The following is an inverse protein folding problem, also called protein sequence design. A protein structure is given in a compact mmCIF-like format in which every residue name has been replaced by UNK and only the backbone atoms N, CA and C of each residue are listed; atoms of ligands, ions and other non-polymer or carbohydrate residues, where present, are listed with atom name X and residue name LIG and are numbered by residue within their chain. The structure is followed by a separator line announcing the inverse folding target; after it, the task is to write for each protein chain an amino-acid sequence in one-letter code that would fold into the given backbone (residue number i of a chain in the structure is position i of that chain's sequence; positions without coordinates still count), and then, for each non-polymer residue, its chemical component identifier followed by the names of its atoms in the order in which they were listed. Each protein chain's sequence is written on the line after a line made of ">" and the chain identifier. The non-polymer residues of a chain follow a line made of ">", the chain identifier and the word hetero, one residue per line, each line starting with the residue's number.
data_IF_134553746246
#
_entry.id   IF_134553746246
#
_cell.length_a   1.000
_cell.length_b   1.000
_cell.length_c   1.000
_cell.angle_alpha   90.00
_cell.angle_beta   90.00
_cell.angle_gamma   90.00
#
_symmetry.space_group_name_H-M   'P 1'
#
loop_
_entity.id
_entity.type
_entity.pdbx_description
1 polymer ?
#
# COMPACT_ATOMS: atom_id res chain seq x y z
N UNK A 1 -14.54 7.02 0.08
CA UNK A 1 -14.24 6.03 -0.60
C UNK A 1 -14.97 4.70 -0.25
N UNK A 2 -15.21 4.08 -1.54
CA UNK A 2 -16.41 2.86 -0.82
C UNK A 2 -15.54 2.04 -0.17
N UNK A 3 -16.23 1.22 0.74
CA UNK A 3 -15.89 -0.01 1.60
C UNK A 3 -16.01 -0.88 0.99
N UNK A 4 -14.84 -1.74 0.12
CA UNK A 4 -14.98 -3.17 -1.01
C UNK A 4 -14.97 -4.14 0.44
N UNK A 5 -14.37 -3.78 1.48
CA UNK A 5 -14.42 -4.91 2.40
C UNK A 5 -15.59 -5.64 2.79
N UNK A 6 -16.34 -5.01 2.69
CA UNK A 6 -18.09 -5.22 3.39
C UNK A 6 -18.86 -5.18 2.37
N UNK A 7 -19.67 -6.53 2.54
CA UNK A 7 -20.53 -6.87 1.14
C UNK A 7 -21.70 -5.57 0.82
N UNK A 8 -21.94 -5.01 1.83
CA UNK A 8 -23.19 -4.15 2.18
C UNK A 8 -23.24 -2.98 0.99
N UNK A 9 -24.14 -2.23 0.61
CA UNK A 9 -24.15 -1.19 -0.28
C UNK A 9 -23.72 -0.82 -1.74
N UNK A 10 -22.88 -2.05 -2.06
CA UNK A 10 -21.95 -1.98 -3.40
C UNK A 10 -23.11 -1.88 -4.64
N UNK A 11 -23.98 -3.20 -4.47
CA UNK A 11 -25.21 -2.91 -5.86
C UNK A 11 -24.36 -3.87 -6.56
N UNK A 12 -23.45 -4.69 -6.75
CA UNK A 12 -22.93 -5.15 -8.00
C UNK A 12 -22.42 -6.27 -7.40
N UNK A 13 -22.72 -7.08 -8.89
CA UNK A 13 -21.94 -8.73 -8.56
C UNK A 13 -20.53 -8.29 -8.48
N UNK A 14 -19.75 -9.17 -7.81
CA UNK A 14 -18.18 -8.42 -7.69
C UNK A 14 -17.90 -9.80 -8.57
N UNK A 15 -16.88 -9.47 -9.92
CA UNK A 15 -16.51 -9.84 -11.11
C UNK A 15 -14.96 -9.18 -11.39
N UNK A 16 -13.89 -10.47 -11.77
CA UNK A 16 -12.41 -10.05 -11.99
C UNK A 16 -12.16 -9.21 -12.82
N UNK A 17 -13.47 -9.42 -14.23
CA UNK A 17 -13.43 -9.09 -15.40
C UNK A 17 -11.45 -8.92 -15.91
N UNK A 18 -10.98 -7.68 -16.01
CA UNK A 18 -9.48 -8.00 -16.93
C UNK A 18 -8.42 -8.10 -15.89
N UNK A 19 -8.62 -7.73 -14.50
CA UNK A 19 -7.95 -8.11 -13.60
C UNK A 19 -7.55 -9.84 -13.89
N UNK A 20 -8.59 -10.68 -13.76
CA UNK A 20 -8.44 -11.86 -14.16
C UNK A 20 -7.45 -12.60 -14.87
N UNK A 21 -6.72 -11.68 -16.12
CA UNK A 21 -5.77 -12.30 -16.99
C UNK A 21 -4.67 -11.98 -16.28
N UNK A 22 -4.29 -10.83 -15.14
CA UNK A 22 -3.26 -10.55 -14.92
C UNK A 22 -2.86 -10.96 -13.66
N UNK A 23 -3.78 -12.25 -12.86
CA UNK A 23 -3.81 -12.09 -11.30
C UNK A 23 -2.10 -12.84 -11.51
N UNK A 24 -1.72 -13.89 -12.36
CA UNK A 24 -0.05 -14.03 -11.87
C UNK A 24 1.08 -13.63 -11.90
N UNK A 25 0.83 -12.56 -12.63
CA UNK A 25 1.93 -11.00 -12.74
C UNK A 25 1.36 -9.86 -10.98
N UNK A 26 0.09 -9.91 -11.00
CA UNK A 26 -0.28 -9.05 -9.55
C UNK A 26 0.42 -9.54 -8.35
N UNK A 27 0.05 -11.20 -8.64
CA UNK A 27 0.62 -12.20 -7.39
C UNK A 27 1.92 -11.72 -7.30
N UNK A 28 3.11 -12.05 -8.17
CA UNK A 28 4.38 -11.99 -8.21
C UNK A 28 4.77 -10.37 -8.16
N UNK A 29 4.14 -9.15 -8.25
CA UNK A 29 4.28 -7.69 -8.17
C UNK A 29 4.20 -7.49 -6.80
N UNK A 30 2.84 -7.92 -6.06
CA UNK A 30 2.78 -7.82 -4.68
C UNK A 30 3.67 -8.71 -3.95
N UNK A 31 4.24 -10.22 -4.07
CA UNK A 31 5.17 -10.71 -3.35
C UNK A 31 6.76 -9.67 -3.30
N UNK A 32 7.05 -9.26 -4.74
CA UNK A 32 7.96 -8.25 -4.62
C UNK A 32 7.99 -7.23 -3.85
N UNK A 33 7.04 -6.47 -4.04
CA UNK A 33 6.04 -5.36 -3.10
C UNK A 33 6.58 -5.92 -1.05
N UNK A 34 5.80 -6.45 -1.26
CA UNK A 34 6.31 -7.28 0.52
C UNK A 34 7.30 -7.59 1.08
N UNK A 35 8.43 -7.90 -0.14
CA UNK A 35 9.88 -8.22 0.21
C UNK A 35 10.27 -6.77 0.24
N UNK A 36 10.26 -5.99 -0.50
CA UNK A 36 11.00 -4.45 -0.54
C UNK A 36 10.67 -3.56 0.52
N UNK A 37 9.36 -3.86 0.84
CA UNK A 37 8.68 -3.18 1.99
C UNK A 37 9.55 -4.02 3.30
N UNK A 38 10.21 -5.12 3.38
CA UNK A 38 10.69 -5.75 4.45
C UNK A 38 10.12 -5.16 5.86
N UNK A 39 8.54 -5.86 6.11
CA UNK A 39 7.96 -5.65 7.41
C UNK A 39 7.57 -3.98 7.85
N UNK A 40 7.52 -3.03 6.82
CA UNK A 40 7.14 -1.70 6.83
C UNK A 40 5.28 -1.35 6.79
N UNK A 41 5.07 -0.68 7.33
CA UNK A 41 3.73 -0.36 7.17
C UNK A 41 3.79 0.19 5.55
N UNK A 42 2.19 -0.31 5.23
CA UNK A 42 2.39 0.41 3.19
C UNK A 42 1.31 1.43 2.90
N UNK A 43 1.81 2.15 2.96
CA UNK A 43 1.01 3.50 1.89
C UNK A 43 0.81 3.38 0.55
N UNK A 44 0.24 3.11 0.01
CA UNK A 44 -0.56 2.84 -1.41
C UNK A 44 -0.45 4.25 -1.96
N UNK A 45 0.10 4.56 -2.84
CA UNK A 45 -0.14 6.14 -3.05
C UNK A 45 -0.50 6.21 -4.76
N UNK A 46 -1.55 7.08 -5.11
CA UNK A 46 -2.58 7.47 -6.01
C UNK A 46 -3.57 6.04 -6.15
N UNK A 47 -3.68 6.31 -7.75
CA UNK A 47 -4.90 5.03 -7.83
C UNK A 47 -4.21 3.67 -8.99
N UNK A 48 -2.97 4.01 -9.27
CA UNK A 48 -2.61 2.85 -10.30
C UNK A 48 -2.46 1.70 -9.51
N UNK A 49 -1.97 1.60 -7.92
CA UNK A 49 -2.11 0.81 -7.33
C UNK A 49 -3.25 -0.13 -6.69
N UNK A 50 -4.27 0.84 -6.43
CA UNK A 50 -5.47 0.51 -6.03
C UNK A 50 -5.85 -1.65 -6.19
N UNK A 51 -5.50 -1.97 -7.49
CA UNK A 51 -5.69 -3.35 -7.51
C UNK A 51 -4.76 -4.15 -6.51
N UNK A 52 -3.51 -3.59 -6.32
CA UNK A 52 -2.50 -5.22 -5.79
C UNK A 52 -3.06 -4.39 -3.57
N UNK A 53 -3.13 -3.08 -3.50
CA UNK A 53 -3.49 -2.92 -2.33
C UNK A 53 -5.22 -4.01 -2.20
N UNK A 54 -6.14 -3.76 -3.07
CA UNK A 54 -7.72 -4.30 -2.81
C UNK A 54 -7.60 -6.23 -2.49
N UNK A 55 -6.35 -6.37 -3.59
CA UNK A 55 -5.96 -7.84 -3.26
C UNK A 55 -5.35 -8.09 -2.46
N UNK A 56 -4.29 -7.37 -1.62
CA UNK A 56 -3.45 -7.42 -0.50
C UNK A 56 -4.99 -6.91 0.91
N UNK A 57 -5.92 -6.24 1.06
CA UNK A 57 -6.83 -6.28 1.90
C UNK A 57 -7.12 -7.70 2.27
N UNK A 58 -7.70 -8.34 1.30
CA UNK A 58 -8.28 -9.86 0.94
C UNK A 58 -7.47 -10.76 1.56
N UNK A 59 -6.12 -10.84 1.40
CA UNK A 59 -5.18 -11.69 1.85
C UNK A 59 -5.15 -11.83 3.45
N UNK A 60 -5.05 -10.22 3.76
CA UNK A 60 -4.88 -10.16 5.21
C UNK A 60 -5.96 -9.79 5.84
N UNK A 61 -7.66 -10.32 5.32
CA UNK A 61 -8.77 -10.49 6.24
C UNK A 61 -8.28 -11.86 7.04
N UNK A 62 -8.61 -11.34 8.97
CA UNK A 62 -9.09 -12.40 9.44
C UNK A 62 -7.44 -13.19 9.97
N UNK A 63 -6.22 -12.54 9.19
CA UNK A 63 -4.90 -12.62 9.45
C UNK A 63 -4.39 -11.66 10.45
N UNK A 64 -4.21 -11.47 11.51
CA UNK A 64 -3.36 -10.93 12.18
C UNK A 64 -1.78 -10.95 12.08
N UNK A 65 -2.02 -9.18 11.26
CA UNK A 65 -0.52 -8.67 10.95
C UNK A 65 -0.55 -7.62 10.98
N UNK A 66 1.08 -7.19 11.88
CA UNK A 66 1.63 -6.13 12.11
C UNK A 66 1.60 -4.95 11.39
N UNK A 67 2.02 -5.24 10.44
CA UNK A 67 1.65 -4.01 9.15
C UNK A 67 0.21 -3.47 8.76
N UNK A 68 0.14 -2.08 8.97
CA UNK A 68 -0.92 -1.16 8.30
C UNK A 68 -0.79 -0.95 7.21
N UNK A 69 -1.91 -0.96 6.57
CA UNK A 69 -1.89 -0.90 4.95
C UNK A 69 -2.82 0.09 5.00
N UNK A 70 -2.73 1.27 4.08
CA UNK A 70 -3.13 2.36 3.66
C UNK A 70 -3.24 2.86 2.33
N UNK A 71 -3.97 3.71 2.01
CA UNK A 71 -4.46 4.13 0.96
C UNK A 71 -4.00 6.13 0.56
N UNK A 72 -3.12 6.76 -0.03
CA UNK A 72 -3.13 7.99 -0.09
C UNK A 72 -3.45 8.30 -1.39
N UNK A 73 -4.48 8.73 -2.10
CA UNK A 73 -5.04 9.09 -3.03
C UNK A 73 -5.23 10.09 -3.20
N UNK A 74 -3.78 10.50 -3.95
CA UNK A 74 -3.10 11.88 -4.40
C UNK A 74 -2.48 12.04 -5.20
N UNK A 75 -2.39 12.98 -6.45
CA UNK A 75 -2.36 12.80 -7.91
C UNK A 75 -1.33 14.04 -7.39
N UNK A 76 -0.14 13.44 -7.74
CA UNK A 76 1.25 14.60 -7.86
C UNK A 76 1.82 14.41 -9.41
N UNK A 77 1.20 14.27 -10.22
CA UNK A 77 1.91 13.57 -11.70
C UNK A 77 2.16 15.13 -12.53
N UNK A 78 3.51 15.41 -12.46
CA UNK A 78 3.91 16.70 -12.98
C UNK A 78 3.60 17.68 -12.27
N UNK A 79 3.55 17.60 -10.88
CA UNK A 79 2.90 19.00 -9.99
C UNK A 79 4.66 19.08 -9.08
N UNK A 80 5.06 20.30 -8.98
CA UNK A 80 5.96 20.74 -8.15
C UNK A 80 5.00 21.46 -7.15
N UNK A 81 5.05 21.14 -5.67
CA UNK A 81 4.30 21.76 -4.68
C UNK A 81 4.39 22.96 -4.11
N UNK A 82 3.65 24.43 -4.17
CA UNK A 82 4.20 25.36 -3.45
C UNK A 82 4.33 25.39 -2.09
N UNK A 83 4.67 26.05 -1.05
CA UNK A 83 4.47 26.11 0.16
C UNK A 83 2.91 25.67 0.87
N UNK A 84 2.22 26.28 0.20
CA UNK A 84 0.46 26.60 0.62
C UNK A 84 -0.24 25.04 -0.03
N UNK A 85 0.10 24.62 -1.19
CA UNK A 85 -0.16 22.82 -1.54
C UNK A 85 0.90 22.20 -0.68
N UNK A 86 1.70 22.25 0.24
CA UNK A 86 2.86 21.75 0.95
C UNK A 86 1.91 21.60 2.08
N UNK A 87 1.72 22.28 2.47
CA UNK A 87 0.86 22.97 4.00
C UNK A 87 -0.73 21.88 3.41
N UNK A 88 -1.36 22.26 2.42
CA UNK A 88 -2.50 21.59 2.00
C UNK A 88 -2.21 20.07 1.92
N UNK A 89 -1.37 18.96 1.65
CA UNK A 89 -1.15 18.01 2.06
C UNK A 89 -0.89 17.47 3.16
N UNK A 90 -0.46 18.19 4.46
CA UNK A 90 -0.14 17.38 5.64
C UNK A 90 -1.28 17.30 6.53
N UNK A 91 -2.51 17.31 6.18
CA UNK A 91 -3.36 16.37 6.87
C UNK A 91 -3.86 14.63 6.41
N UNK A 92 -3.43 14.77 4.99
CA UNK A 92 -4.08 14.04 4.00
C UNK A 92 -2.78 12.55 4.40
N UNK A 93 -1.08 13.46 4.40
CA UNK A 93 -0.17 12.58 4.94
C UNK A 93 -0.63 11.82 6.50
N UNK A 94 -1.02 12.77 7.25
CA UNK A 94 -1.15 13.14 8.80
C UNK A 94 -2.79 11.42 9.13
N UNK A 95 -3.20 11.61 7.90
CA UNK A 95 -4.93 10.87 7.64
C UNK A 95 -4.48 9.09 7.70
N UNK A 96 -2.83 9.31 7.10
CA UNK A 96 -2.43 7.49 6.59
C UNK A 96 -0.87 7.49 7.32
N UNK A 97 -1.01 8.39 8.61
CA UNK A 97 -0.05 7.73 9.83
C UNK A 97 1.35 8.28 9.49
N UNK A 98 1.52 9.37 7.80
CA UNK A 98 2.65 9.64 7.80
C UNK A 98 3.18 11.22 8.57
N UNK A 99 2.51 11.64 9.74
CA UNK A 99 2.98 12.41 10.86
C UNK A 99 4.37 12.06 11.08
N UNK A 100 5.16 12.94 10.73
CA UNK A 100 7.05 12.56 11.40
C UNK A 100 6.86 12.53 13.07
N UNK A 101 6.59 13.11 13.88
CA UNK A 101 6.74 13.17 15.13
C UNK A 101 5.30 11.87 16.06
N UNK A 102 4.67 11.49 15.02
CA UNK A 102 4.09 10.20 15.13
C UNK A 102 5.05 8.72 14.75
N UNK A 103 5.46 8.84 13.74
CA UNK A 103 6.45 8.04 13.56
C UNK A 103 7.66 7.98 14.05
N UNK A 104 8.11 9.01 14.69
CA UNK A 104 9.62 8.97 15.36
C UNK A 104 8.97 8.35 17.04
N UNK A 105 7.94 9.16 17.53
CA UNK A 105 7.56 8.58 18.65
C UNK A 105 6.98 7.23 18.73
N UNK A 106 6.16 6.41 17.80
CA UNK A 106 5.97 5.36 17.94
C UNK A 106 7.23 4.29 17.28
N UNK A 107 8.20 4.38 16.48
CA UNK A 107 8.80 3.89 15.92
C UNK A 107 8.60 3.04 14.67
N UNK A 108 7.49 3.99 14.33
CA UNK A 108 6.71 3.43 12.92
C UNK A 108 7.90 3.52 11.83
N UNK A 109 7.58 2.78 10.95
CA UNK A 109 8.80 2.58 9.47
C UNK A 109 7.15 2.11 8.64
N UNK A 110 7.29 2.97 7.03
CA UNK A 110 6.48 3.37 5.89
C UNK A 110 7.07 3.26 4.91
N UNK A 111 6.66 2.01 3.93
CA UNK A 111 7.01 2.09 2.46
C UNK A 111 5.52 2.72 1.72
N UNK A 112 6.03 3.59 0.88
CA UNK A 112 4.97 4.36 0.11
C UNK A 112 5.85 3.41 -1.27
N UNK A 113 4.10 2.93 -1.68
CA UNK A 113 4.04 1.88 -2.63
C UNK A 113 3.00 2.79 -3.79
N UNK A 114 3.94 2.85 -5.39
CA UNK A 114 3.44 3.23 -6.48
C UNK A 114 4.06 2.66 -7.73
N UNK A 115 3.37 3.11 -8.53
CA UNK A 115 3.53 2.63 -10.00
C UNK A 115 4.59 3.87 -10.85
N UNK A 116 5.67 3.18 -10.97
CA UNK A 116 6.50 4.16 -11.06
C UNK A 116 6.40 4.76 -12.91
N UNK A 117 6.38 5.94 -13.30
CA UNK A 117 6.62 6.65 -14.19
C UNK A 117 8.58 7.20 -14.39
N UNK A 118 8.10 8.49 -13.29
CA UNK A 118 9.33 9.40 -13.47
C UNK A 118 9.67 9.63 -12.10
N UNK A 119 9.41 9.07 -10.90
CA UNK A 119 9.85 9.09 -9.29
C UNK A 119 9.28 10.63 -8.80
N UNK A 120 8.23 11.98 -9.38
CA UNK A 120 8.29 12.89 -8.69
C UNK A 120 7.30 12.48 -7.91
N UNK A 121 6.24 11.49 -7.44
CA UNK A 121 5.42 11.53 -6.57
C UNK A 121 6.40 11.66 -5.25
N UNK A 122 7.29 10.14 -5.60
CA UNK A 122 8.13 10.49 -4.10
C UNK A 122 8.65 11.09 -3.54
N UNK A 123 9.39 12.30 -4.64
CA UNK A 123 9.97 13.36 -4.52
C UNK A 123 9.63 14.32 -3.96
N UNK A 124 8.18 14.22 -3.91
CA UNK A 124 7.53 15.51 -3.78
C UNK A 124 6.88 15.26 -2.47
N UNK A 125 6.82 14.30 -1.97
CA UNK A 125 6.44 13.82 -0.81
C UNK A 125 7.44 13.79 0.00
N UNK A 126 8.69 13.32 -0.01
CA UNK A 126 9.88 12.97 0.77
C UNK A 126 9.99 14.66 1.43
N UNK A 127 10.05 15.68 -0.02
CA UNK A 127 10.11 17.58 0.36
C UNK A 127 9.52 17.49 1.28
N UNK A 128 7.71 17.48 1.10
CA UNK A 128 6.73 17.92 2.37
C UNK A 128 7.16 17.28 3.41
N UNK A 129 7.60 15.69 3.76
CA UNK A 129 7.40 15.39 4.84
C UNK A 129 9.16 15.73 5.64
N UNK A 130 9.81 16.37 4.91
CA UNK A 130 11.31 16.65 5.19
C UNK A 130 11.00 18.19 6.25
N UNK A 131 10.65 18.83 4.74
CA UNK A 131 9.83 20.44 5.62
C UNK A 131 8.88 20.45 6.48
N UNK A 132 8.21 19.46 7.03
CA UNK A 132 6.94 19.17 8.22
C UNK A 132 8.11 18.70 9.32
N UNK A 133 8.81 17.64 8.99
CA UNK A 133 9.46 17.23 10.28
C UNK A 133 10.55 18.54 10.60
N UNK A 134 11.18 19.20 10.04
CA UNK A 134 11.82 20.24 10.41
C UNK A 134 11.24 21.04 11.43
N UNK A 135 10.07 21.59 10.74
CA UNK A 135 9.13 22.29 11.24
C UNK A 135 8.67 22.00 12.92
N UNK A 136 8.34 20.65 12.96
CA UNK A 136 8.31 19.98 14.13
C UNK A 136 9.55 19.78 14.74
N UNK A 137 11.01 20.07 14.52
CA UNK A 137 12.16 20.70 15.49
C UNK A 137 12.85 19.30 15.18
N UNK A 138 12.37 18.13 14.74
CA UNK A 138 13.11 17.25 14.29
C UNK A 138 13.95 16.78 13.54
N UNK A 139 15.14 15.81 13.70
CA UNK A 139 16.29 15.37 13.56
C UNK A 139 16.01 15.31 11.76
N UNK A 140 17.22 16.12 10.65
CA UNK A 140 17.16 15.87 9.45
C UNK A 140 16.69 14.25 8.94
N UNK A 141 16.87 13.72 9.46
CA UNK A 141 17.70 12.18 9.12
C UNK A 141 16.37 11.38 9.57
N UNK A 142 15.71 11.73 9.98
CA UNK A 142 14.15 11.28 10.56
C UNK A 142 13.08 10.52 9.91
N UNK A 143 12.84 11.08 8.95
CA UNK A 143 11.96 10.62 7.61
C UNK A 143 12.51 9.88 6.72
N UNK A 144 13.73 10.11 6.28
CA UNK A 144 14.34 9.03 5.73
C UNK A 144 14.74 7.53 5.81
N UNK A 145 14.85 7.90 7.51
CA UNK A 145 15.24 6.04 7.78
C UNK A 145 13.54 5.83 8.09
N UNK A 146 12.82 6.00 8.31
CA UNK A 146 11.30 5.66 8.57
C UNK A 146 10.42 5.81 7.32
N UNK A 147 10.60 6.57 6.41
CA UNK A 147 9.67 6.14 4.89
C UNK A 147 10.65 5.74 4.20
N UNK A 148 10.67 5.06 3.25
CA UNK A 148 10.97 4.26 2.03
C UNK A 148 9.45 3.79 1.20
N UNK A 149 10.78 4.32 0.25
CA UNK A 149 9.87 4.27 -1.25
C UNK A 149 10.08 2.61 -1.96
N UNK A 150 8.99 1.42 -2.64
CA UNK A 150 9.19 0.65 -3.37
C UNK A 150 8.24 0.91 -4.36
N UNK A 151 8.94 1.07 -5.97
CA UNK A 151 7.87 2.08 -6.99
C UNK A 151 8.37 0.23 -8.12
N UNK A 152 6.85 0.24 -8.52
CA UNK A 152 6.30 -0.99 -9.79
C UNK A 152 6.82 -0.22 -10.72
N UNK A 153 7.85 -0.74 -11.27
CA UNK A 153 8.80 -0.29 -12.65
C UNK A 153 8.07 -1.64 -14.12
N UNK A 154 8.40 -0.91 -14.90
CA UNK A 154 8.25 -1.69 -16.20
C UNK A 154 9.04 -2.58 -16.19
N UNK A 155 9.25 -4.23 -16.64
CA UNK A 155 10.16 -4.65 -17.28
C UNK A 155 11.15 -4.28 -18.79
N UNK A 156 11.67 -4.66 -18.49
CA UNK A 156 12.49 -4.29 -20.10
C UNK A 156 13.17 -2.71 -19.64
N UNK A 157 12.60 -1.58 -18.93
CA UNK A 157 13.04 -0.80 -19.18
C UNK A 157 14.35 -0.13 -18.55
N UNK A 158 14.74 -1.49 -18.23
CA UNK A 158 16.41 -1.32 -16.77
C UNK A 158 17.38 -1.44 -18.03
N UNK A 159 18.04 -0.02 -18.84
CA UNK A 159 19.34 -0.69 -19.29
C UNK A 159 20.77 0.02 -18.80
N UNK A 160 21.54 0.07 -19.19
CA UNK A 160 22.77 0.82 -18.64
C UNK A 160 22.92 2.44 -19.09
N UNK A 161 22.76 3.06 -17.95
CA UNK A 161 22.60 5.06 -18.27
C UNK A 161 20.99 4.86 -18.23
N UNK A 162 20.14 4.08 -18.32
CA UNK A 162 19.05 4.39 -18.05
C UNK A 162 18.34 5.20 -16.78
N UNK A 163 17.63 6.19 -16.83
CA UNK A 163 16.98 7.19 -16.00
C UNK A 163 16.85 6.30 -14.93
N UNK A 164 17.37 6.82 -13.62
CA UNK A 164 16.57 5.87 -12.09
C UNK A 164 16.11 6.80 -11.84
N UNK A 165 14.33 6.65 -11.74
CA UNK A 165 13.73 7.32 -10.13
C UNK A 165 13.83 7.54 -8.96
N UNK A 166 14.78 6.89 -8.36
CA UNK A 166 15.53 7.11 -7.32
C UNK A 166 16.61 7.97 -6.79
N UNK A 167 17.11 8.33 -8.21
CA UNK A 167 18.50 9.18 -8.00
C UNK A 167 17.86 10.91 -7.93
N UNK A 168 16.28 10.78 -7.89
CA UNK A 168 15.63 12.46 -7.08
C UNK A 168 16.53 12.80 -6.12
N UNK A 169 17.13 14.38 -6.26
CA UNK A 169 17.65 14.58 -4.86
C UNK A 169 17.12 14.31 -3.74
N UNK A 170 15.35 14.51 -3.81
CA UNK A 170 14.54 14.59 -2.93
C UNK A 170 14.93 13.25 -2.02
N UNK A 171 15.30 11.92 -2.92
CA UNK A 171 15.36 10.86 -2.64
C UNK A 171 16.60 10.39 -1.88
N UNK A 172 17.82 10.91 -1.93
CA UNK A 172 18.96 10.97 -1.32
C UNK A 172 19.15 10.42 0.19
N UNK A 173 19.21 9.08 0.60
CA UNK A 173 19.50 8.58 1.74
C UNK A 173 18.54 7.86 2.55
N UNK A 174 17.03 8.06 1.31
CA UNK A 174 16.18 7.25 1.48
C UNK A 174 16.01 5.49 0.67
N UNK A 175 15.74 4.54 1.59
CA UNK A 175 15.46 3.35 1.24
C UNK A 175 14.60 3.29 0.05
N UNK A 176 15.21 3.05 -1.51
CA UNK A 176 14.54 2.82 -2.54
C UNK A 176 14.67 1.23 -3.13
N UNK A 177 13.30 1.04 -3.52
CA UNK A 177 13.22 -0.09 -4.06
C UNK A 177 12.77 -0.23 -5.28
N UNK A 178 13.01 -1.26 -6.57
CA UNK A 178 12.07 -1.04 -7.39
C UNK A 178 11.54 -2.72 -7.75
N UNK A 179 10.18 -3.02 -8.14
CA UNK A 179 10.01 -4.25 -8.26
C UNK A 179 9.30 -3.86 -9.61
N UNK A 180 10.14 -4.86 -10.50
CA UNK A 180 10.17 -5.16 -11.78
C UNK A 180 8.99 -6.23 -12.01
N UNK A 181 7.82 -5.40 -12.81
CA UNK A 181 6.67 -5.87 -13.34
C UNK A 181 6.56 -5.96 -14.50
N UNK A 182 5.38 -7.41 -15.12
CA UNK A 182 5.15 -7.85 -16.14
C UNK A 182 4.81 -6.24 -17.09
N UNK A 183 5.53 -6.16 -18.28
CA UNK A 183 4.78 -4.90 -18.93
C UNK A 183 3.72 -4.65 -19.48
N UNK A 184 2.67 -5.63 -19.38
CA UNK A 184 1.39 -5.78 -20.15
C UNK A 184 0.80 -5.48 -18.80
N UNK A 185 0.76 -5.68 -17.23
CA UNK A 185 -0.07 -5.61 -15.65
C UNK A 185 0.55 -4.20 -15.46
N UNK A 186 2.03 -3.55 -15.95
CA UNK A 186 2.26 -2.32 -15.83
C UNK A 186 1.59 -1.23 -16.14
N UNK A 187 1.25 -1.63 -17.55
CA UNK A 187 0.33 -0.78 -18.75
C UNK A 187 -0.95 -0.49 -17.94
N UNK A 188 -2.08 -1.75 -17.17
CA UNK A 188 -2.80 -2.12 -16.90
C UNK A 188 -2.87 -1.65 -15.64
N UNK A 189 -1.76 -1.08 -14.72
CA UNK A 189 -1.93 -0.77 -13.13
C UNK A 189 -1.75 0.96 -13.44
N UNK A 190 -0.89 1.50 -14.87
CA UNK A 190 -1.05 2.64 -15.38
C UNK A 190 -1.87 3.34 -15.91
N UNK A 191 -2.52 2.92 -16.38
CA UNK A 191 -3.06 3.39 -17.79
C UNK A 191 -4.46 2.87 -18.09
N UNK A 192 -4.84 2.06 -18.48
CA UNK A 192 -5.60 1.07 -18.48
C UNK A 192 -7.04 1.19 -18.04
N UNK A 193 -6.30 0.13 -16.58
CA UNK A 193 -7.07 -0.27 -15.93
C UNK A 193 -7.95 0.52 -14.93
N UNK A 194 -9.24 -0.29 -14.79
CA UNK A 194 -10.49 0.61 -14.25
C UNK A 194 -10.14 1.33 -12.92
N UNK A 195 -10.31 2.53 -12.43
CA UNK A 195 -9.69 3.37 -11.46
C UNK A 195 -11.05 3.51 -10.18
N UNK A 196 -11.01 2.82 -9.37
CA UNK A 196 -12.48 3.02 -8.15
C UNK A 196 -12.26 4.68 -7.83
N UNK A 197 -11.18 4.41 -7.16
CA UNK A 197 -10.97 5.92 -6.73
C UNK A 197 -11.03 6.86 -7.54
N UNK A 198 -11.37 8.39 -7.60
CA UNK A 198 -11.88 9.77 -8.20
C UNK A 198 -10.11 10.07 -8.66
N UNK A 199 -9.95 10.73 -9.36
CA UNK A 199 -7.99 11.51 -9.62
C UNK A 199 -8.37 12.85 -8.84
N UNK A 200 -7.96 12.66 -7.74
CA UNK A 200 -7.35 13.52 -6.73
C UNK A 200 -6.01 14.75 -6.91
N UNK A 201 -5.87 15.29 -8.13
CA UNK A 201 -5.03 16.07 -8.31
C UNK A 201 -5.06 17.41 -7.28
N UNK A 202 -3.70 18.00 -7.23
CA UNK A 202 -3.39 18.81 -6.12
C UNK A 202 -4.30 20.78 -5.87
N UNK A 203 -4.53 20.96 -7.24
CA UNK A 203 -6.11 21.77 -7.32
C UNK A 203 -7.40 21.11 -6.79
N UNK A 204 -7.48 20.11 -6.45
CA UNK A 204 -8.70 19.32 -5.22
C UNK A 204 -8.30 19.13 -4.06
N UNK A 205 -7.38 19.08 -3.66
CA UNK A 205 -7.30 18.92 -2.41
C UNK A 205 -8.26 20.24 -1.07
N UNK A 206 -7.95 21.43 -1.21
CA UNK A 206 -8.81 21.63 -0.50
C UNK A 206 -10.21 21.66 -0.58
N UNK A 207 -10.90 20.70 -1.58
CA UNK A 207 -12.30 20.56 -1.39
C UNK A 207 -12.58 18.87 -1.74
N UNK A 208 -11.92 18.26 -0.70
CA UNK A 208 -12.59 16.36 -0.79
C UNK A 208 -13.72 16.49 -1.29
N UNK A 209 -13.97 15.35 -2.20
CA UNK A 209 -15.37 14.69 -2.35
C UNK A 209 -15.88 14.31 -1.67
N UNK A 210 -17.26 15.10 -1.30
CA UNK A 210 -17.91 15.23 0.15
C UNK A 210 -18.91 13.74 -0.40
N UNK A 211 -18.77 13.81 -1.63
CA UNK A 211 -19.95 12.47 -1.80
C UNK A 211 -18.83 11.44 -2.48
N UNK A 212 -19.67 10.00 -2.56
CA UNK A 212 -19.06 8.82 -3.35
C UNK A 212 -18.75 9.10 -4.47
N UNK A 213 -17.94 8.73 -5.27
CA UNK A 213 -18.23 8.57 -7.03
C UNK A 213 -19.34 8.42 -7.33
N UNK A 214 -19.78 8.90 -9.10
CA UNK A 214 -21.16 8.69 -9.41
C UNK A 214 -21.04 7.18 -9.57
N UNK A 215 -22.19 6.30 -9.45
CA UNK A 215 -22.49 4.91 -10.11
C UNK A 215 -22.70 4.93 -11.55
N UNK A 216 -21.60 5.52 -12.91
CA UNK A 216 -21.67 5.25 -13.77
C UNK A 216 -21.18 3.52 -14.02
N UNK A 217 -21.47 3.06 -15.09
CA UNK A 217 -20.93 1.59 -15.61
C UNK A 217 -19.49 1.45 -15.06
N UNK A 218 -18.85 2.43 -15.98
CA UNK A 218 -17.30 2.00 -15.24
C UNK A 218 -16.72 2.02 -14.21
N UNK A 219 -17.72 3.30 -13.03
CA UNK A 219 -17.26 2.76 -11.64
C UNK A 219 -17.93 1.84 -11.05
N UNK A 220 -19.06 0.89 -11.92
CA UNK A 220 -19.30 0.05 -11.09
C UNK A 220 -19.07 -0.91 -11.40
N UNK A 221 -17.97 -1.52 -12.87
CA UNK A 221 -17.01 -2.05 -13.45
C UNK A 221 -15.95 -2.52 -12.45
N UNK A 222 -15.85 -0.97 -12.26
CA UNK A 222 -14.09 -1.02 -10.94
C UNK A 222 -14.47 -1.34 -9.72
N UNK A 223 -15.73 -1.05 -8.98
CA UNK A 223 -16.22 -1.65 -7.99
C UNK A 223 -16.50 -3.01 -7.95
N UNK A 224 -17.30 -3.47 -9.11
CA UNK A 224 -17.17 -5.77 -9.27
C UNK A 224 -15.57 -5.75 -9.27
N UNK A 225 -14.96 -5.46 -9.85
CA UNK A 225 -13.46 -6.03 -9.83
C UNK A 225 -12.74 -6.00 -8.79
N UNK A 226 -12.59 -4.59 -7.83
CA UNK A 226 -12.25 -3.83 -6.71
C UNK A 226 -12.48 -5.60 -5.84
N UNK A 227 -13.98 -5.41 -5.43
CA UNK A 227 -13.99 -6.12 -4.67
C UNK A 227 -14.46 -7.56 -4.83
N UNK A 228 -14.05 -8.40 -6.05
CA UNK A 228 -13.68 -9.60 -6.44
C UNK A 228 -11.95 -10.17 -6.35
N UNK A 229 -11.40 -9.06 -6.35
CA UNK A 229 -9.75 -9.14 -5.72
C UNK A 229 -9.84 -9.41 -4.18
N UNK A 230 -10.33 -8.55 -3.23
CA UNK A 230 -10.95 -8.74 -2.24
C UNK A 230 -11.06 -10.36 -1.45
N UNK A 231 -12.40 -11.04 -2.23
CA UNK A 231 -13.27 -11.95 -2.33
C UNK A 231 -11.87 -12.82 -2.64
N UNK A 232 -11.39 -12.80 -3.44
CA UNK A 232 -10.14 -13.72 -4.15
C UNK A 232 -9.08 -14.00 -3.11
N UNK A 233 -8.53 -12.88 -2.13
CA UNK A 233 -7.29 -13.11 -1.45
C UNK A 233 -7.84 -13.48 -0.20
N UNK A 234 -9.19 -13.83 0.24
CA UNK A 234 -10.01 -14.96 1.09
C UNK A 234 -9.82 -15.91 0.90
N UNK A 235 -9.71 -16.37 -0.38
CA UNK A 235 -9.95 -17.96 -0.74
C UNK A 235 -8.18 -18.70 -0.22
N UNK A 236 -8.60 -19.39 0.60
CA UNK A 236 -7.92 -20.26 1.16
C UNK A 236 -6.44 -21.02 0.67
N UNK A 237 -7.23 -21.42 -0.94
CA UNK A 237 -6.28 -21.63 -2.11
C UNK A 237 -5.52 -20.47 -2.61
N UNK A 238 -6.06 -19.05 -2.92
CA UNK A 238 -5.14 -18.11 -3.38
C UNK A 238 -4.41 -17.50 -2.41
N UNK A 239 -4.31 -17.54 -0.85
CA UNK A 239 -3.49 -17.43 0.14
C UNK A 239 -1.80 -18.59 -0.01
N UNK A 240 -2.21 -19.67 -0.24
CA UNK A 240 -1.39 -20.64 -0.18
C UNK A 240 -0.40 -20.37 -1.45
N UNK A 241 -1.26 -20.01 -2.96
CA UNK A 241 -0.43 -19.33 -4.27
C UNK A 241 0.24 -18.05 -4.03
N UNK A 242 -0.11 -17.62 -2.85
CA UNK A 242 0.04 -15.85 -2.79
C UNK A 242 1.43 -16.45 -1.63
N UNK A 243 1.19 -17.25 -0.71
CA UNK A 243 2.47 -17.73 0.18
C UNK A 243 3.59 -18.34 -0.67
N UNK A 244 3.49 -19.27 -1.89
CA UNK A 244 4.23 -19.82 -2.40
C UNK A 244 4.81 -18.70 -3.44
N UNK A 245 4.20 -17.42 -3.85
CA UNK A 245 4.65 -16.38 -4.64
C UNK A 245 5.35 -15.73 -3.86
N UNK A 246 5.50 -15.25 -2.37
CA UNK A 246 6.03 -14.29 -1.47
C UNK A 246 7.56 -15.57 -1.18
N UNK A 247 7.48 -16.61 -1.28
CA UNK A 247 8.54 -17.88 -0.35
C UNK A 247 9.33 -17.51 -1.70
N UNK A 248 8.95 -17.62 -3.04
CA UNK A 248 9.90 -17.48 -4.66
C UNK A 248 10.44 -16.30 -4.36
N UNK A 249 9.40 -15.04 -4.20
CA UNK A 249 10.55 -13.63 -4.11
C UNK A 249 11.33 -13.62 -3.10
N UNK A 250 11.68 -14.39 -2.11
CA UNK A 250 12.59 -14.45 -1.25
C UNK A 250 12.21 -14.28 0.00
N UNK A 251 10.55 -14.52 0.18
CA UNK A 251 10.33 -13.30 1.73
C UNK A 251 10.57 -14.61 3.41
N UNK A 252 11.46 -15.98 2.50
CA UNK A 252 11.67 -16.46 4.18
C UNK A 252 13.25 -15.33 4.38
N UNK A 253 14.18 -15.49 3.72
CA UNK A 253 14.97 -14.20 4.48
C UNK A 253 14.85 -13.31 5.25
N UNK A 254 13.18 -12.57 4.82
CA UNK A 254 13.04 -11.56 6.14
C UNK A 254 11.61 -12.24 7.20
N UNK A 255 12.65 -12.14 8.13
CA UNK A 255 11.72 -12.41 9.29
C UNK A 255 10.17 -11.77 9.89
N UNK A 256 10.52 -10.62 9.61
CA UNK A 256 8.58 -10.18 9.44
C UNK A 256 8.07 -10.23 8.23
N UNK A 257 8.28 -11.74 7.40
CA UNK A 257 6.84 -11.94 6.29
C UNK A 257 7.07 -13.59 6.54
N UNK A 258 7.62 -14.08 7.42
CA UNK A 258 7.19 -15.74 7.94
C UNK A 258 6.13 -15.66 8.48
N UNK A 259 5.52 -15.04 10.01
CA UNK A 259 4.05 -15.16 10.19
C UNK A 259 3.05 -14.63 8.84
N UNK A 260 3.39 -13.72 8.13
CA UNK A 260 2.48 -14.14 7.04
C UNK A 260 2.23 -15.22 6.32
N UNK A 261 3.40 -15.75 6.03
CA UNK A 261 3.88 -16.82 5.14
C UNK A 261 2.95 -18.00 5.95
N UNK A 262 3.12 -18.08 6.78
CA UNK A 262 2.40 -19.15 7.93
C UNK A 262 1.20 -19.02 8.08
N UNK A 263 0.90 -18.05 8.24
CA UNK A 263 -0.95 -17.77 8.33
C UNK A 263 -1.25 -18.13 6.82
N UNK A 264 -0.99 -17.44 5.67
CA UNK A 264 -2.02 -18.29 5.03
C UNK A 264 -1.19 -19.43 3.94
N UNK A 265 -0.24 -19.80 4.34
CA UNK A 265 -0.50 -21.71 4.40
C UNK A 265 -1.40 -22.92 5.70
N UNK A 266 -2.62 -21.92 6.03
CA UNK A 266 -3.35 -22.15 7.12
C UNK A 266 -1.94 -22.85 8.58
N UNK A 267 -1.29 -22.72 8.20
CA UNK A 267 0.20 -22.63 10.00
C UNK A 267 -0.23 -21.92 10.86
N UNK A 268 -1.55 -21.78 11.09
CA UNK A 268 -1.24 -20.83 12.78
C UNK A 268 -0.64 -21.68 13.86
N UNK A 269 0.39 -21.09 14.52
CA UNK A 269 0.75 -21.36 15.51
C UNK A 269 -0.57 -21.47 16.68
N UNK A 270 -0.29 -22.12 17.16
CA UNK A 270 -2.17 -22.68 17.89
C UNK A 270 -0.96 -20.90 19.43
N UNK A 271 -2.36 -19.93 19.18
CA UNK A 271 -2.01 -18.87 20.31
C UNK A 271 -1.91 -19.42 21.31
N UNK A 272 -1.15 -19.50 22.54
CA UNK A 272 -1.12 -19.94 23.56
C UNK A 272 -2.66 -19.84 23.99
N UNK A 273 -3.22 -20.55 24.36
CA UNK A 273 -4.79 -20.02 25.22
C UNK A 273 -4.42 -20.13 26.54
N UNK A 274 -3.81 -19.05 27.06
CA UNK A 274 -3.13 -18.60 28.96
C UNK A 274 -4.40 -18.73 29.13
N UNK A 275 -5.51 -19.74 29.56
CA UNK A 275 -6.34 -20.12 30.25
C UNK A 275 -6.32 -18.49 31.34
N UNK A 276 -6.96 -17.73 31.26
CA UNK A 276 -7.56 -16.65 32.62
C UNK A 276 -7.15 -17.52 34.13
N UNK A 277 -5.90 -17.23 34.94
CA UNK A 277 -5.90 -17.58 35.91
C UNK A 277 -6.98 -17.34 36.91
N UNK A 278 -7.97 -18.58 37.24
CA UNK A 278 -8.71 -18.01 37.88
C UNK A 278 -8.24 -17.79 39.75
N UNK A 279 -8.88 -16.56 39.48
CA UNK A 279 -8.54 -15.71 40.63
C UNK A 279 -9.27 -16.25 42.19
N UNK A 280 -8.54 -17.01 42.87
CA UNK A 280 -9.33 -17.22 43.80
C UNK A 280 -9.87 -16.40 44.75
N UNK A 281 -11.18 -16.52 45.28
CA UNK A 281 -11.51 -15.66 45.99
C UNK A 281 -11.52 -15.73 47.38
N UNK A 282 -11.24 -14.85 47.77
CA UNK A 282 -11.17 -15.19 49.63
C UNK A 282 -11.66 -15.70 50.35
N UNK A 283 -11.82 -16.59 51.16
CA UNK A 283 -12.66 -17.40 51.75
C UNK A 283 -13.19 -15.98 53.23
N UNK A 284 -14.37 -15.76 53.38
CA UNK A 284 -15.11 -15.03 54.51
C UNK A 284 -15.00 -15.97 56.06
N UNK A 285 -14.63 -14.95 57.02
CA UNK A 285 -14.09 -15.39 58.18
C UNK A 285 -15.49 -15.12 59.28
#
# INVERSE_FOLDING_TARGET
>A
MWDVTRPDGLGVTPDLGEAGAYLPALRAALAGVLVAAAGRDLVFVGRSPDPLRAYLSGLLGGVDAPQRVSALNVSLLNATLTPAQALALRPLLAGVGLRPAELTREDRRTALVDVVASGGTFAQLHRVLRGWAAGEGLGTTCVARRVSAVGLLRAGHARPGAWRWSAQPELRGVRTRSVLTDPALWHWLAEDGPKLAPRFPVTAWPSPPLTLPGRTDETLGALAQTRALVLLGQDPAERQRMAAALIRAGGLADASLRPLIRAWKGQQSPAATRAPRRARLPRPR
#
